data_IF_067386646779
#
_entry.id   IF_067386646779
#
_cell.length_a   1.000
_cell.length_b   1.000
_cell.length_c   1.000
_cell.angle_alpha   90.00
_cell.angle_beta   90.00
_cell.angle_gamma   90.00
#
_symmetry.space_group_name_H-M   'P 1'
#
loop_
_entity.id
_entity.type
_entity.pdbx_description
1 polymer ?
#
# COMPACT_ATOMS: atom_id res chain seq x y z
N UNK A 1 0.76 -19.71 46.33
CA UNK A 1 -0.39 -20.09 45.89
C UNK A 1 -1.24 -18.43 45.45
N UNK A 2 -0.58 -18.38 44.38
CA UNK A 2 -1.35 -16.92 43.84
C UNK A 2 -1.43 -16.48 42.47
N UNK A 3 -2.59 -16.51 42.02
CA UNK A 3 -2.70 -15.99 40.77
C UNK A 3 -4.85 -15.72 40.61
N UNK A 4 -4.88 -14.22 41.17
CA UNK A 4 -6.03 -13.93 40.92
C UNK A 4 -6.37 -12.48 40.43
N UNK A 5 -6.78 -12.27 39.19
CA UNK A 5 -6.78 -11.17 38.41
C UNK A 5 -6.12 -10.32 37.50
N UNK A 6 -5.18 -10.81 37.14
CA UNK A 6 -5.44 -10.03 35.61
C UNK A 6 -6.25 -9.94 34.39
N UNK A 7 -7.34 -9.04 35.03
CA UNK A 7 -8.30 -8.85 33.94
C UNK A 7 -7.86 -6.67 33.75
N UNK A 8 -7.03 -6.48 33.13
CA UNK A 8 -6.60 -4.86 33.41
C UNK A 8 -6.15 -5.00 32.26
N UNK A 9 -6.34 -4.71 30.93
CA UNK A 9 -5.64 -3.93 29.96
C UNK A 9 -6.81 -3.82 28.38
N UNK A 10 -7.89 -3.91 28.84
CA UNK A 10 -9.07 -3.12 27.56
C UNK A 10 -9.99 -1.69 27.93
N UNK A 11 -8.48 -0.77 28.26
CA UNK A 11 -8.70 0.55 27.89
C UNK A 11 -7.56 1.63 27.59
N UNK A 12 -7.62 1.82 26.39
CA UNK A 12 -7.26 2.60 25.64
C UNK A 12 -7.54 2.83 24.32
N UNK A 13 -8.48 2.85 23.43
CA UNK A 13 -8.98 2.98 22.08
C UNK A 13 -10.18 3.49 21.88
N UNK A 14 -11.05 4.61 22.46
CA UNK A 14 -11.67 5.22 22.26
C UNK A 14 -11.64 6.96 22.76
N UNK A 15 -11.25 7.48 22.07
CA UNK A 15 -11.88 9.03 22.12
C UNK A 15 -11.99 9.59 21.00
N UNK A 16 -13.45 9.14 20.38
CA UNK A 16 -13.99 10.01 19.84
C UNK A 16 -15.39 9.88 20.18
N UNK A 17 -15.65 10.06 21.51
CA UNK A 17 -17.04 9.67 22.42
C UNK A 17 -17.41 11.34 22.11
N UNK A 18 -18.36 11.62 21.14
CA UNK A 18 -19.46 12.96 21.18
C UNK A 18 -20.87 12.31 20.74
N UNK A 19 -21.21 12.53 21.86
CA UNK A 19 -23.09 11.81 21.74
C UNK A 19 -24.01 12.58 20.97
N UNK A 20 -24.95 12.36 20.10
CA UNK A 20 -25.58 12.38 19.06
C UNK A 20 -25.95 13.63 18.91
N UNK A 21 -26.12 14.05 17.65
CA UNK A 21 -26.90 14.48 16.28
C UNK A 21 -26.13 15.08 15.03
N UNK A 22 -26.52 14.68 14.07
CA UNK A 22 -26.54 15.06 12.62
C UNK A 22 -25.37 15.79 12.50
N UNK A 23 -24.03 15.66 12.80
CA UNK A 23 -22.90 15.79 12.22
C UNK A 23 -21.78 15.15 11.84
N UNK A 24 -21.50 15.05 10.69
CA UNK A 24 -20.31 14.16 9.87
C UNK A 24 -19.13 14.81 10.03
N UNK A 25 -18.54 14.81 11.73
CA UNK A 25 -17.54 15.23 12.14
C UNK A 25 -16.33 13.86 11.58
N UNK A 26 -15.78 13.47 10.35
CA UNK A 26 -14.76 13.38 9.58
C UNK A 26 -14.17 13.42 10.58
N UNK A 27 -13.05 12.40 11.34
CA UNK A 27 -11.80 12.72 11.62
C UNK A 27 -10.85 13.23 10.64
N UNK A 28 -9.90 13.97 10.73
CA UNK A 28 -8.83 14.45 9.96
C UNK A 28 -7.74 14.04 9.14
N UNK A 29 -7.48 12.54 10.03
CA UNK A 29 -7.01 11.22 9.68
C UNK A 29 -7.82 9.95 9.53
N UNK A 30 -6.83 9.29 8.85
CA UNK A 30 -7.05 7.52 8.68
C UNK A 30 -6.33 6.87 8.92
N UNK A 31 -6.78 5.44 9.69
CA UNK A 31 -5.72 4.88 10.36
C UNK A 31 -5.61 3.54 8.97
N UNK A 32 -4.47 3.32 8.96
CA UNK A 32 -3.85 1.69 8.08
C UNK A 32 -3.50 1.25 9.02
N UNK A 33 -3.86 -0.35 9.98
CA UNK A 33 -3.26 -0.74 10.79
C UNK A 33 -3.45 -2.34 10.25
N UNK A 34 -2.41 -3.08 10.97
CA UNK A 34 -1.82 -4.91 10.49
C UNK A 34 -1.93 -5.25 12.12
N UNK A 35 -3.55 -5.76 12.61
CA UNK A 35 -3.52 -6.06 14.00
C UNK A 35 -3.91 -4.31 14.71
N UNK A 36 -2.86 -4.56 15.74
CA UNK A 36 -2.71 -3.45 16.60
C UNK A 36 -1.68 -2.25 16.14
N UNK A 37 -0.88 -3.13 15.58
CA UNK A 37 -0.16 -1.64 15.24
C UNK A 37 -0.50 -0.72 14.13
N UNK A 38 -0.46 0.62 14.03
CA UNK A 38 -0.44 1.73 12.91
C UNK A 38 0.71 1.70 12.34
N UNK A 39 -0.14 1.57 10.79
CA UNK A 39 1.56 1.94 9.72
C UNK A 39 1.54 3.12 8.73
N UNK A 40 0.12 3.81 9.10
CA UNK A 40 0.19 4.80 8.01
C UNK A 40 -0.80 5.47 8.96
N UNK A 41 -0.92 6.85 8.91
CA UNK A 41 -2.10 7.69 9.53
C UNK A 41 -1.90 8.77 8.98
N UNK A 42 -2.47 8.90 7.49
CA UNK A 42 -2.47 10.05 6.69
C UNK A 42 -3.34 11.30 7.06
N UNK A 43 -3.76 12.17 6.07
CA UNK A 43 -4.66 13.07 6.56
C UNK A 43 -5.99 12.32 5.07
N UNK A 44 -7.22 12.90 5.43
CA UNK A 44 -8.20 11.99 4.74
C UNK A 44 -8.40 12.19 3.04
N UNK A 45 -7.50 13.24 2.68
CA UNK A 45 -7.48 13.48 1.41
C UNK A 45 -5.86 12.48 0.78
N UNK A 46 -5.12 12.39 1.19
CA UNK A 46 -4.15 11.39 0.89
C UNK A 46 -4.86 9.84 1.18
N UNK A 47 -5.41 9.34 1.95
CA UNK A 47 -5.77 8.27 2.48
C UNK A 47 -6.61 7.83 0.82
N UNK A 48 -8.34 8.92 1.03
CA UNK A 48 -8.79 8.70 -0.18
C UNK A 48 -7.81 8.64 -1.61
N UNK A 49 -7.45 9.53 -2.12
CA UNK A 49 -6.11 9.18 -2.86
C UNK A 49 -5.74 8.10 -3.32
N UNK A 50 -5.42 6.92 -2.31
CA UNK A 50 -4.25 5.99 -1.83
C UNK A 50 -5.53 5.06 -2.41
N UNK A 51 -6.90 4.55 -2.00
CA UNK A 51 -7.74 3.84 -1.53
C UNK A 51 -8.22 3.72 -3.19
N UNK A 52 -8.35 5.06 -3.57
CA UNK A 52 -8.95 5.41 -4.73
C UNK A 52 -7.97 4.38 -6.21
N UNK A 53 -6.33 4.82 -5.87
CA UNK A 53 -5.43 4.16 -6.77
C UNK A 53 -5.46 2.83 -6.39
N UNK A 54 -5.46 1.74 -5.17
CA UNK A 54 -5.33 0.77 -4.53
C UNK A 54 -6.59 0.23 -5.52
N UNK A 55 -7.46 0.53 -6.02
CA UNK A 55 -9.27 0.01 -6.58
C UNK A 55 -8.48 -0.34 -7.84
N UNK A 56 -8.00 0.56 -8.40
CA UNK A 56 -7.34 1.02 -9.81
C UNK A 56 -6.25 -0.19 -10.35
N UNK A 57 -5.36 -0.42 -9.45
CA UNK A 57 -4.76 -1.24 -9.29
C UNK A 57 -5.21 -2.86 -9.03
N UNK A 58 -6.15 -2.85 -8.56
CA UNK A 58 -6.93 -4.53 -8.44
C UNK A 58 -7.27 -4.96 -9.97
N UNK A 59 -7.85 -3.82 -9.77
CA UNK A 59 -8.49 -4.12 -11.44
C UNK A 59 -7.81 -4.20 -12.50
N UNK A 60 -6.62 -3.32 -12.50
CA UNK A 60 -5.59 -3.53 -13.62
C UNK A 60 -4.45 -4.64 -13.36
N UNK A 61 -4.47 -5.12 -12.53
CA UNK A 61 -3.58 -6.58 -11.85
C UNK A 61 -4.49 -7.93 -11.42
N UNK A 62 -5.82 -7.85 -11.36
CA UNK A 62 -6.87 -8.64 -11.13
C UNK A 62 -6.78 -9.59 -9.99
N UNK A 63 -5.99 -9.12 -9.14
CA UNK A 63 -5.25 -9.35 -7.55
C UNK A 63 -6.28 -8.59 -6.42
N UNK A 64 -6.30 -9.28 -5.35
CA UNK A 64 -7.02 -8.33 -4.21
C UNK A 64 -5.91 -7.57 -3.62
N UNK A 65 -5.83 -6.31 -3.33
CA UNK A 65 -5.01 -5.97 -2.48
C UNK A 65 -4.51 -6.46 -1.06
N UNK A 66 -5.85 -6.75 0.00
CA UNK A 66 -5.91 -7.13 1.02
C UNK A 66 -6.04 -5.48 1.78
N UNK A 67 -5.78 -4.41 1.36
CA UNK A 67 -7.00 -3.46 2.50
C UNK A 67 -8.35 -3.21 2.45
N UNK A 68 -8.57 -3.58 3.63
CA UNK A 68 -9.45 -3.36 4.05
C UNK A 68 -10.86 -2.41 3.74
N UNK A 69 -11.87 -2.63 3.89
CA UNK A 69 -12.96 -0.98 4.37
C UNK A 69 -12.33 0.10 5.01
N UNK A 70 -12.54 0.99 4.93
CA UNK A 70 -12.26 2.06 6.01
C UNK A 70 -13.58 2.35 6.59
N UNK A 71 -13.65 2.04 7.62
CA UNK A 71 -14.69 1.91 8.65
C UNK A 71 -14.83 2.76 10.37
N UNK A 72 -15.22 3.94 10.58
CA UNK A 72 -14.99 4.50 11.78
C UNK A 72 -13.37 5.11 11.68
N UNK A 73 -12.63 5.23 10.52
CA UNK A 73 -11.61 6.03 10.14
C UNK A 73 -10.58 5.05 10.17
N UNK A 74 -10.79 3.69 10.69
CA UNK A 74 -9.50 2.77 10.57
C UNK A 74 -9.47 1.96 9.50
N UNK A 75 -8.78 1.23 8.94
CA UNK A 75 -8.96 0.09 7.55
C UNK A 75 -7.64 -0.48 8.58
N UNK A 76 -8.06 -2.00 8.38
CA UNK A 76 -7.12 -2.98 8.36
C UNK A 76 -6.16 -3.63 7.37
N UNK A 77 -5.08 -4.02 7.36
CA UNK A 77 -4.09 -4.26 5.80
C UNK A 77 -4.01 -5.93 6.49
N UNK A 78 -4.31 -6.95 5.79
CA UNK A 78 -3.62 -7.72 5.67
C UNK A 78 -2.40 -8.51 5.01
N UNK A 79 -1.57 -8.59 5.44
CA UNK A 79 0.08 -8.54 5.53
C UNK A 79 0.64 -9.88 3.95
N UNK A 80 -0.03 -10.50 3.83
CA UNK A 80 0.20 -11.32 3.34
C UNK A 80 -0.87 -11.46 1.30
N UNK A 81 -1.85 -10.98 1.93
CA UNK A 81 -2.51 -10.08 0.43
C UNK A 81 -1.61 -8.96 -0.30
N UNK A 82 -1.75 -8.19 0.73
CA UNK A 82 -0.88 -7.22 0.29
C UNK A 82 0.58 -7.17 -0.36
N UNK A 83 1.21 -8.18 0.62
CA UNK A 83 2.26 -8.76 -0.27
C UNK A 83 2.50 -9.43 -1.05
N UNK A 84 1.18 -10.13 -1.37
CA UNK A 84 0.80 -10.48 -3.31
C UNK A 84 0.91 -9.25 -4.26
N UNK A 85 -0.34 -8.54 -3.70
CA UNK A 85 -0.61 -7.48 -4.47
C UNK A 85 0.21 -6.67 -4.47
N UNK A 86 1.58 -6.24 -3.95
CA UNK A 86 2.31 -5.14 -3.89
C UNK A 86 4.07 -6.25 -5.24
N UNK A 87 3.97 -7.35 -4.74
CA UNK A 87 4.93 -8.30 -5.68
C UNK A 87 4.30 -7.87 -6.65
N UNK A 88 2.78 -8.03 -7.32
CA UNK A 88 2.70 -8.38 -8.45
C UNK A 88 2.74 -7.43 -9.22
N UNK A 89 2.46 -5.85 -8.57
CA UNK A 89 2.35 -4.49 -9.04
C UNK A 89 3.92 -4.14 -8.68
N UNK A 90 5.05 -4.20 -8.70
CA UNK A 90 6.26 -4.69 -8.70
C UNK A 90 6.92 -5.18 -10.19
N UNK A 91 6.07 -6.36 -10.18
CA UNK A 91 6.26 -7.28 -11.50
C UNK A 91 5.93 -6.18 -12.67
N UNK A 92 4.38 -6.02 -12.82
CA UNK A 92 3.89 -5.55 -13.45
C UNK A 92 4.20 -3.97 -14.02
N UNK A 93 5.01 -3.17 -13.00
CA UNK A 93 5.77 -1.88 -12.93
C UNK A 93 6.79 -2.24 -13.94
N UNK A 94 7.80 -3.01 -13.78
CA UNK A 94 9.22 -3.53 -14.28
C UNK A 94 8.60 -3.91 -15.68
N UNK A 95 7.64 -4.73 -15.85
CA UNK A 95 7.42 -5.82 -17.50
C UNK A 95 7.07 -4.42 -18.30
N UNK A 96 6.68 -3.35 -18.14
CA UNK A 96 5.97 -2.33 -19.23
C UNK A 96 7.18 -1.89 -19.61
N UNK A 97 7.57 -1.56 -20.78
CA UNK A 97 8.50 -0.61 -21.68
C UNK A 97 7.62 0.55 -21.49
N UNK A 98 6.44 1.03 -21.34
CA UNK A 98 5.49 2.13 -22.10
C UNK A 98 6.16 3.34 -20.75
N UNK A 99 6.76 4.53 -21.33
CA UNK A 99 7.14 5.37 -21.01
C UNK A 99 5.57 6.21 -19.71
N UNK A 100 4.50 6.26 -20.34
CA UNK A 100 3.84 6.80 -19.86
C UNK A 100 3.21 6.03 -18.79
N UNK A 101 2.35 4.67 -18.69
CA UNK A 101 2.51 4.08 -17.74
C UNK A 101 3.08 3.98 -16.45
N UNK A 102 4.77 3.92 -16.86
CA UNK A 102 5.84 3.92 -15.94
C UNK A 102 5.63 5.04 -14.70
N UNK A 103 5.28 6.28 -15.66
CA UNK A 103 5.21 7.95 -15.06
C UNK A 103 4.14 7.93 -13.69
N UNK A 104 2.96 7.33 -14.57
CA UNK A 104 1.80 7.37 -13.77
C UNK A 104 1.50 6.65 -12.83
N UNK A 105 2.10 5.20 -12.87
CA UNK A 105 2.64 4.41 -11.33
C UNK A 105 3.27 4.93 -10.83
N UNK A 106 4.65 5.53 -10.89
CA UNK A 106 5.73 5.66 -9.95
C UNK A 106 5.35 5.63 -8.45
N UNK A 107 4.48 7.12 -8.41
CA UNK A 107 4.27 7.45 -6.96
C UNK A 107 3.49 6.57 -6.34
N UNK A 108 2.14 5.58 -6.90
CA UNK A 108 1.79 4.54 -5.55
C UNK A 108 2.46 3.64 -6.20
N UNK A 109 3.53 2.63 -7.05
CA UNK A 109 4.11 1.76 -6.54
C UNK A 109 5.01 1.90 -5.18
N UNK A 110 6.00 3.41 -5.25
CA UNK A 110 6.57 3.63 -4.24
C UNK A 110 5.75 3.44 -2.85
N UNK A 111 4.43 4.24 -2.98
CA UNK A 111 4.04 4.59 -1.74
C UNK A 111 3.79 3.11 -1.48
N UNK A 112 3.33 2.46 -2.30
CA UNK A 112 2.59 0.99 -1.59
C UNK A 112 3.42 0.04 -1.02
N UNK A 113 4.87 0.50 -2.03
CA UNK A 113 5.98 -0.85 -1.50
C UNK A 113 6.57 -0.29 0.32
N UNK A 114 6.35 1.50 0.23
CA UNK A 114 6.45 1.56 1.71
C UNK A 114 5.83 1.35 2.79
N UNK A 115 4.29 1.13 2.26
CA UNK A 115 3.36 0.87 3.34
C UNK A 115 3.62 -1.14 3.72
N UNK A 116 4.24 -1.75 2.62
CA UNK A 116 4.48 -3.10 2.62
C UNK A 116 5.48 -3.61 3.25
N UNK A 117 6.76 -2.75 3.24
CA UNK A 117 8.01 -2.74 4.36
C UNK A 117 7.55 -2.51 5.57
N UNK A 118 6.68 -1.51 6.22
CA UNK A 118 6.15 -1.33 7.58
C UNK A 118 5.64 -2.01 7.67
N UNK A 119 4.46 -3.07 7.04
CA UNK A 119 3.37 -4.06 7.35
C UNK A 119 4.72 -5.37 7.37
N UNK A 120 5.84 -5.63 7.04
CA UNK A 120 6.78 -6.54 7.34
C UNK A 120 6.18 -7.61 6.22
N UNK A 121 5.35 -7.34 5.59
CA UNK A 121 5.81 -8.22 3.98
C UNK A 121 6.82 -8.42 2.94
N UNK A 122 6.70 -9.25 3.02
CA UNK A 122 8.17 -9.92 1.93
C UNK A 122 7.43 -9.79 0.73
N UNK A 123 8.42 -8.45 -0.02
CA UNK A 123 8.59 -8.21 -1.33
C UNK A 123 9.61 -8.47 -2.24
N UNK A 124 9.14 -9.28 -3.12
CA UNK A 124 10.65 -9.79 -4.22
C UNK A 124 10.43 -9.03 -5.47
N UNK A 125 11.67 -8.56 -5.62
CA UNK A 125 11.48 -8.37 -7.15
C UNK A 125 11.79 -9.19 -8.27
N UNK A 126 10.89 -8.92 -9.54
CA UNK A 126 10.93 -10.22 -10.52
C UNK A 126 12.42 -10.21 -11.21
N UNK A 127 12.89 -11.59 -11.18
CA UNK A 127 14.25 -11.76 -12.01
C UNK A 127 14.06 -11.22 -13.98
N UNK A 128 15.51 -10.33 -14.19
CA UNK A 128 15.55 -9.71 -15.61
C UNK A 128 15.24 -10.90 -16.40
N UNK A 129 14.34 -10.44 -17.31
CA UNK A 129 13.68 -11.84 -18.67
C UNK A 129 12.56 -12.28 -18.23
N UNK A 130 11.90 -12.27 -17.32
CA UNK A 130 10.91 -12.69 -16.96
C UNK A 130 9.74 -12.04 -18.23
N UNK A 131 9.74 -11.79 -19.11
CA UNK A 131 9.04 -11.57 -19.87
C UNK A 131 6.96 -11.56 -19.32
N UNK A 132 6.34 -10.39 -18.78
CA UNK A 132 6.02 -10.11 -18.16
C UNK A 132 4.60 -10.35 -19.29
N UNK A 133 4.08 -12.09 -19.73
CA UNK A 133 2.82 -12.44 -20.21
C UNK A 133 1.98 -12.12 -19.69
N UNK A 134 1.61 -10.87 -19.76
CA UNK A 134 -0.34 -10.09 -19.57
C UNK A 134 -0.47 -10.20 -21.11
N UNK A 135 -0.42 -10.71 -21.87
CA UNK A 135 -1.56 -10.98 -23.13
C UNK A 135 -2.96 -10.10 -23.14
N UNK A 136 -2.99 -9.66 -23.37
CA UNK A 136 -4.37 -8.58 -24.04
C UNK A 136 -3.99 -7.06 -24.30
N UNK A 137 -2.69 -6.37 -24.09
CA UNK A 137 -2.87 -5.01 -24.44
C UNK A 137 -1.67 -5.14 -25.27
N UNK A 138 -1.68 -4.99 -26.88
CA UNK A 138 -0.38 -4.67 -27.77
C UNK A 138 -0.43 -3.32 -28.12
N UNK A 139 0.08 -2.48 -26.55
CA UNK A 139 0.14 -0.97 -27.21
C UNK A 139 1.39 -1.20 -28.34
N UNK A 140 1.56 -0.05 -28.96
CA UNK A 140 2.45 0.26 -29.88
C UNK A 140 3.69 0.90 -28.99
N UNK A 141 5.02 -0.33 -28.80
CA UNK A 141 5.93 0.25 -28.06
C UNK A 141 6.87 0.58 -28.52
N UNK A 142 7.32 2.09 -28.21
CA UNK A 142 8.78 3.21 -28.77
C UNK A 142 9.56 1.96 -28.02
N UNK A 143 10.38 1.36 -28.73
CA UNK A 143 11.55 0.36 -27.83
C UNK A 143 12.61 1.42 -26.87
N UNK A 144 12.59 0.85 -25.35
CA UNK A 144 13.22 1.85 -24.77
C UNK A 144 14.44 0.52 -24.21
N UNK A 145 15.33 0.87 -24.16
CA UNK A 145 16.43 -0.27 -23.79
C UNK A 145 16.24 -0.19 -22.51
N UNK A 146 15.81 -2.14 -22.41
CA UNK A 146 15.89 -2.07 -20.35
C UNK A 146 16.93 -1.81 -19.62
N UNK A 147 16.08 -1.36 -18.93
CA UNK A 147 16.98 -0.50 -17.30
C UNK A 147 18.13 -1.79 -16.95
N UNK A 148 19.39 -1.87 -16.77
CA UNK A 148 20.01 -2.38 -15.67
C UNK A 148 19.52 -2.57 -14.51
N UNK A 149 19.24 -3.87 -13.98
CA UNK A 149 18.41 -4.02 -12.85
C UNK A 149 18.89 -3.19 -11.89
N UNK A 150 20.48 -3.21 -11.65
CA UNK A 150 20.49 -2.50 -9.58
C UNK A 150 20.20 -1.44 -10.26
N UNK A 151 20.04 -0.20 -11.05
CA UNK A 151 20.06 1.27 -10.99
C UNK A 151 18.18 1.42 -10.99
N UNK A 152 17.36 0.63 -11.38
CA UNK A 152 15.92 1.01 -11.01
C UNK A 152 15.48 0.27 -9.69
N UNK A 153 16.21 -0.95 -9.68
CA UNK A 153 15.53 -1.45 -7.90
C UNK A 153 15.91 -0.59 -7.16
N UNK A 154 17.13 -0.22 -6.93
CA UNK A 154 17.74 0.62 -6.49
C UNK A 154 16.82 1.66 -5.86
N UNK A 155 16.55 2.67 -7.01
CA UNK A 155 15.67 3.88 -6.93
C UNK A 155 14.53 3.54 -6.75
N UNK A 156 13.85 2.75 -7.06
CA UNK A 156 12.49 2.03 -6.41
C UNK A 156 12.64 2.43 -4.79
N UNK A 157 13.46 1.41 -4.30
CA UNK A 157 13.95 1.30 -2.88
C UNK A 157 13.80 2.78 -2.28
N UNK A 158 14.66 3.76 -2.86
CA UNK A 158 15.28 4.73 -2.22
C UNK A 158 13.88 5.85 -2.49
N UNK A 159 12.93 5.68 -3.33
CA UNK A 159 11.91 6.40 -3.36
C UNK A 159 10.64 6.01 -2.29
N UNK A 160 10.66 4.82 -2.12
CA UNK A 160 10.05 4.10 -1.18
C UNK A 160 10.26 4.27 -0.05
N UNK A 161 11.53 4.38 0.78
CA UNK A 161 12.58 4.74 1.89
C UNK A 161 11.97 6.44 1.89
N UNK A 162 11.97 6.97 0.98
CA UNK A 162 11.47 8.86 0.99
C UNK A 162 10.67 8.77 1.61
N UNK A 163 8.94 8.01 1.09
CA UNK A 163 7.97 8.15 1.22
C UNK A 163 7.57 7.67 2.54
N UNK A 164 8.51 6.78 2.86
CA UNK A 164 8.32 5.86 4.38
C UNK A 164 8.97 7.01 5.59
N UNK A 165 9.84 7.48 5.17
CA UNK A 165 10.19 8.78 6.21
C UNK A 165 9.46 9.68 6.32
N UNK A 166 8.75 10.05 5.35
CA UNK A 166 7.37 11.32 5.17
C UNK A 166 5.88 10.39 5.61
N UNK A 167 5.65 9.37 6.33
CA UNK A 167 4.92 8.63 6.51
C UNK A 167 4.32 8.88 7.93
N UNK A 168 3.58 9.46 8.32
CA UNK A 168 2.75 9.67 9.82
C UNK A 168 2.60 8.09 9.90
N UNK A 169 2.76 7.49 11.37
CA UNK A 169 2.12 6.53 12.34
C UNK A 169 1.10 7.10 13.36
#
# INVERSE_FOLDING_TARGET
>A
MTVRRAKRRARSRSRCLSSRSDDQGACVSQYFDVGDETLWNPSNGAARLFLRQVAVYEAELGVPSGVGEMVNDECQIDPGAYGRFVNTLVAWHHGTHHRIIHTLSRGFVATALALANRAGAEVRFPEAGADGGLEGRADVQVPVPARPRPEWEEHLREQAEAVERAMPR
#
